data_IF_075318582998
#
_entry.id   IF_075318582998
#
_cell.length_a   1.000
_cell.length_b   1.000
_cell.length_c   1.000
_cell.angle_alpha   90.00
_cell.angle_beta   90.00
_cell.angle_gamma   90.00
#
_symmetry.space_group_name_H-M   'P 1'
#
loop_
_entity.id
_entity.type
_entity.pdbx_description
1 polymer ?
#
# COMPACT_ATOMS: atom_id res chain seq x y z
N UNK A 1 3.93 -7.82 19.14
CA UNK A 1 4.90 -8.34 18.60
C UNK A 1 4.94 -8.35 17.07
N UNK A 2 3.76 -9.53 16.87
CA UNK A 2 3.65 -9.92 15.72
C UNK A 2 2.75 -8.87 14.55
N UNK A 3 2.09 -8.09 15.02
CA UNK A 3 1.24 -7.39 15.10
C UNK A 3 1.59 -5.92 14.52
N UNK A 4 2.81 -5.67 15.33
CA UNK A 4 3.68 -4.54 14.10
C UNK A 4 4.31 -4.80 13.54
N UNK A 5 4.81 -6.09 13.54
CA UNK A 5 5.77 -6.61 12.39
C UNK A 5 4.64 -6.57 10.93
N UNK A 6 2.93 -7.16 11.06
CA UNK A 6 2.53 -7.21 10.16
C UNK A 6 2.09 -5.71 9.36
N UNK A 7 2.25 -4.64 10.54
CA UNK A 7 1.76 -3.30 9.85
C UNK A 7 2.51 -2.60 9.05
N UNK A 8 4.12 -2.81 9.83
CA UNK A 8 5.34 -2.29 9.36
C UNK A 8 5.84 -3.00 7.51
N UNK A 9 5.67 -4.03 7.82
CA UNK A 9 5.41 -5.05 6.75
C UNK A 9 4.63 -4.21 5.57
N UNK A 10 3.53 -3.68 5.92
CA UNK A 10 2.28 -3.33 4.79
C UNK A 10 3.18 -1.56 4.68
N UNK A 11 3.76 -0.96 5.85
CA UNK A 11 4.17 0.11 5.83
C UNK A 11 5.38 0.12 4.59
N UNK A 12 6.09 -0.97 4.57
CA UNK A 12 7.12 -0.87 3.78
C UNK A 12 6.91 -1.08 2.65
N UNK A 13 6.11 -2.12 1.96
CA UNK A 13 5.63 -2.49 0.55
C UNK A 13 4.86 -1.73 0.01
N UNK A 14 3.86 -0.70 1.07
CA UNK A 14 3.13 0.96 0.60
C UNK A 14 4.18 1.96 0.03
N UNK A 15 5.25 2.05 0.98
CA UNK A 15 6.29 3.13 0.58
C UNK A 15 7.28 2.85 -0.47
N UNK A 16 7.61 1.45 -0.80
CA UNK A 16 7.82 0.74 -2.30
C UNK A 16 6.89 0.75 -3.44
N UNK A 17 5.80 1.17 -3.64
CA UNK A 17 4.95 1.20 -4.12
C UNK A 17 4.52 2.27 -4.94
N UNK A 18 4.72 3.18 -3.62
CA UNK A 18 4.38 5.00 -3.55
C UNK A 18 2.48 5.23 -2.79
N UNK A 19 2.49 4.20 -2.13
CA UNK A 19 1.05 4.42 -1.03
C UNK A 19 1.21 5.43 -0.01
N UNK A 20 2.79 5.04 0.49
CA UNK A 20 3.09 6.28 1.87
C UNK A 20 3.94 6.84 1.08
N UNK A 21 4.13 8.25 1.36
CA UNK A 21 5.90 9.17 1.03
C UNK A 21 6.55 8.71 2.38
N UNK A 22 8.03 9.49 2.46
CA UNK A 22 8.51 9.31 3.53
C UNK A 22 8.02 10.15 4.77
N UNK A 23 7.80 11.19 4.46
CA UNK A 23 7.19 11.98 5.77
C UNK A 23 5.70 11.42 6.21
N UNK A 24 4.92 10.24 5.66
CA UNK A 24 3.58 10.00 6.54
C UNK A 24 4.10 8.50 6.97
N UNK A 25 4.87 7.72 6.76
CA UNK A 25 5.98 6.80 6.92
C UNK A 25 6.80 7.09 8.49
N UNK A 26 7.55 8.12 8.56
CA UNK A 26 7.95 8.80 9.21
C UNK A 26 6.88 9.26 10.77
N UNK A 27 6.24 10.05 9.97
CA UNK A 27 4.76 10.68 10.96
C UNK A 27 4.30 9.06 11.68
N UNK A 28 3.78 8.27 11.20
CA UNK A 28 3.62 6.47 11.68
C UNK A 28 4.39 6.30 12.54
N UNK A 29 5.90 6.26 12.37
CA UNK A 29 6.48 5.75 13.62
C UNK A 29 6.59 6.23 14.46
N UNK A 30 6.72 7.73 14.36
CA UNK A 30 6.56 8.76 15.60
C UNK A 30 4.82 8.66 16.37
N UNK A 31 3.90 8.95 15.95
CA UNK A 31 2.65 7.99 16.47
C UNK A 31 2.84 6.61 17.05
N UNK A 32 3.58 6.10 16.48
CA UNK A 32 3.43 4.15 17.39
C UNK A 32 4.21 5.06 19.07
N UNK A 33 5.53 5.49 18.57
CA UNK A 33 6.75 5.54 19.73
C UNK A 33 5.59 6.43 20.99
N UNK A 34 5.00 7.56 20.44
CA UNK A 34 4.05 8.44 21.52
C UNK A 34 2.90 7.56 22.19
N UNK A 35 2.41 6.37 21.24
CA UNK A 35 1.29 5.50 21.71
C UNK A 35 2.09 4.58 22.56
N UNK A 36 3.17 4.23 22.78
CA UNK A 36 3.22 2.51 23.33
C UNK A 36 4.22 2.88 24.34
N UNK A 37 4.33 2.72 25.46
CA UNK A 37 5.41 2.74 26.62
C UNK A 37 6.56 2.58 26.23
N UNK A 38 6.58 1.10 25.05
CA UNK A 38 8.22 0.17 25.33
C UNK A 38 7.58 -0.12 23.67
N UNK A 39 8.14 1.02 22.97
CA UNK A 39 8.14 0.85 20.93
C UNK A 39 8.97 0.08 20.69
N UNK A 40 8.88 -0.87 19.28
CA UNK A 40 10.33 -1.94 19.16
C UNK A 40 11.43 -0.47 19.07
N UNK A 41 12.46 -1.04 19.37
CA UNK A 41 13.82 -0.41 18.89
C UNK A 41 14.03 -0.17 17.27
N UNK A 42 13.33 -0.86 16.71
CA UNK A 42 13.97 -1.02 14.96
C UNK A 42 12.81 0.17 14.59
N UNK A 43 11.55 0.68 15.41
CA UNK A 43 10.37 1.36 14.96
C UNK A 43 11.03 3.08 15.50
N UNK A 44 11.89 3.13 16.23
CA UNK A 44 12.54 4.32 16.98
C UNK A 44 13.92 4.64 16.18
N UNK A 45 14.44 3.23 15.52
CA UNK A 45 15.61 3.56 14.44
C UNK A 45 15.29 4.16 13.21
N UNK A 46 13.99 3.41 12.60
CA UNK A 46 13.53 4.47 11.33
C UNK A 46 13.02 5.75 11.36
N UNK A 47 12.46 5.89 12.47
CA UNK A 47 11.64 7.27 12.94
C UNK A 47 12.69 8.20 12.60
N UNK A 48 14.04 8.41 13.26
CA UNK A 48 15.18 8.80 13.09
C UNK A 48 15.67 8.88 11.64
N UNK A 49 14.98 8.12 10.57
CA UNK A 49 15.42 7.99 9.17
C UNK A 49 15.02 8.83 7.73
N UNK A 50 14.94 10.43 8.84
CA UNK A 50 14.05 11.58 7.59
C UNK A 50 14.70 11.55 6.59
N UNK A 51 16.32 11.94 6.38
CA UNK A 51 16.85 12.32 5.71
C UNK A 51 17.81 10.64 4.23
N UNK A 52 17.35 9.82 5.06
CA UNK A 52 17.77 8.30 4.34
C UNK A 52 17.07 8.71 2.94
N UNK A 53 17.23 7.86 2.08
CA UNK A 53 17.10 7.31 1.08
C UNK A 53 15.86 6.78 1.08
N UNK A 54 14.43 6.27 0.56
CA UNK A 54 13.42 5.03 0.77
C UNK A 54 13.99 3.65 0.94
N UNK A 55 15.01 3.63 0.18
CA UNK A 55 15.10 2.17 -0.14
C UNK A 55 15.79 2.01 1.56
N UNK A 56 16.29 2.82 1.90
CA UNK A 56 16.66 2.00 3.02
C UNK A 56 15.73 2.18 4.29
N UNK A 57 14.57 3.28 4.11
CA UNK A 57 13.05 3.29 5.18
C UNK A 57 12.85 1.88 4.74
N UNK A 58 12.55 1.60 3.51
CA UNK A 58 12.09 -0.24 3.15
C UNK A 58 12.79 -1.11 3.61
N UNK A 59 13.62 -1.11 3.16
CA UNK A 59 14.65 -2.20 3.95
C UNK A 59 14.51 -2.24 5.07
N UNK A 60 14.70 -1.39 6.14
CA UNK A 60 14.65 -1.67 7.89
C UNK A 60 13.49 -2.14 8.11
N UNK A 61 12.05 -1.16 7.46
CA UNK A 61 11.04 -1.64 7.64
C UNK A 61 10.90 -3.44 7.47
N UNK A 62 11.08 -4.17 6.40
CA UNK A 62 11.33 -5.54 5.83
C UNK A 62 11.76 -5.87 6.34
N UNK A 63 12.87 -5.54 7.29
CA UNK A 63 13.94 -6.71 8.32
C UNK A 63 13.54 -6.45 9.90
N UNK A 64 12.58 -5.01 10.15
CA UNK A 64 12.05 -5.59 10.89
C UNK A 64 10.82 -6.70 10.82
N UNK A 65 9.69 -6.25 9.70
CA UNK A 65 8.68 -7.82 9.91
C UNK A 65 9.50 -9.06 9.35
N UNK A 66 9.18 -9.98 9.96
CA UNK A 66 9.30 -11.40 10.13
C UNK A 66 7.85 -11.97 9.48
N UNK A 67 8.66 -13.14 9.02
CA UNK A 67 7.51 -13.60 7.92
C UNK A 67 6.22 -13.16 7.89
N UNK A 68 5.39 -12.77 6.85
CA UNK A 68 4.31 -12.35 7.01
C UNK A 68 3.70 -12.96 5.42
N UNK A 69 2.43 -13.05 5.81
CA UNK A 69 1.78 -13.61 4.30
C UNK A 69 1.89 -12.36 2.85
N UNK A 70 2.62 -12.91 2.40
CA UNK A 70 2.80 -11.59 1.33
C UNK A 70 1.17 -11.27 0.36
N UNK A 71 0.57 -12.45 -0.32
CA UNK A 71 -0.13 -12.26 -0.62
C UNK A 71 -1.47 -11.73 0.03
N UNK A 72 -1.87 -11.74 0.98
CA UNK A 72 -2.60 -10.68 2.30
C UNK A 72 -2.05 -9.55 2.30
N UNK A 73 -1.10 -9.49 2.39
CA UNK A 73 -0.21 -7.97 2.74
C UNK A 73 -0.58 -7.43 0.83
N UNK A 74 -0.53 -7.72 -0.23
CA UNK A 74 -0.71 -7.34 -1.41
C UNK A 74 -2.33 -7.24 -1.52
N UNK A 75 -3.13 -8.00 -1.10
CA UNK A 75 -4.71 -7.38 -1.24
C UNK A 75 -5.24 -6.42 -0.14
N UNK A 76 -4.60 -6.21 1.13
CA UNK A 76 -4.79 -5.12 2.11
C UNK A 76 -4.07 -4.00 1.40
N UNK A 77 -3.06 -3.67 0.46
CA UNK A 77 -3.23 -2.77 0.35
C UNK A 77 -3.87 -2.28 -1.12
N UNK A 78 -4.22 -3.24 -1.81
CA UNK A 78 -5.07 -2.85 -3.05
C UNK A 78 -6.20 -2.28 -2.46
N UNK A 79 -7.27 -2.53 -0.96
CA UNK A 79 -7.94 -2.29 -0.35
C UNK A 79 -7.90 -0.69 0.13
N UNK A 80 -6.92 -0.63 0.41
CA UNK A 80 -6.53 0.69 0.99
C UNK A 80 -6.52 2.11 -0.33
N UNK A 81 -5.56 1.42 -1.31
CA UNK A 81 -5.84 2.20 -2.44
C UNK A 81 -7.39 2.36 -2.78
N UNK A 82 -7.95 1.54 -2.95
CA UNK A 82 -9.45 1.28 -3.68
C UNK A 82 -10.61 2.40 -2.83
N UNK A 83 -9.66 2.60 -1.14
CA UNK A 83 -10.81 3.53 -0.19
C UNK A 83 -10.46 5.09 -0.85
N UNK A 84 -8.80 5.07 -0.56
CA UNK A 84 -8.22 6.23 -1.58
C UNK A 84 -8.85 6.68 -2.63
N UNK A 85 -9.26 6.00 -2.94
CA UNK A 85 -10.16 6.48 -4.98
C UNK A 85 -11.15 6.51 -4.42
N UNK A 86 -12.19 6.10 -3.41
CA UNK A 86 -13.69 6.30 -3.39
C UNK A 86 -13.74 8.10 -2.34
N UNK A 87 -12.91 7.59 -1.79
CA UNK A 87 -12.74 8.84 -0.56
C UNK A 87 -12.44 9.99 -1.21
N UNK A 88 -11.97 10.02 -2.57
CA UNK A 88 -11.11 11.14 -3.74
C UNK A 88 -9.86 11.65 -3.09
N UNK A 89 -9.38 11.01 -2.23
CA UNK A 89 -7.92 11.57 -1.89
C UNK A 89 -6.82 10.93 -2.96
N UNK A 90 -7.29 9.98 -3.72
CA UNK A 90 -6.52 9.82 -4.86
C UNK A 90 -7.45 9.74 -6.27
N UNK A 91 -6.30 10.52 -7.42
CA UNK A 91 -7.07 10.00 -8.69
C UNK A 91 -6.48 8.63 -9.25
N UNK A 92 -7.48 8.40 -10.71
CA UNK A 92 -7.15 6.83 -10.78
C UNK A 92 -5.48 6.91 -11.47
N UNK A 93 -4.96 7.95 -12.13
CA UNK A 93 -3.67 7.58 -12.29
C UNK A 93 -2.18 7.31 -11.29
N UNK A 94 -2.84 8.10 -10.00
CA UNK A 94 -1.78 7.21 -8.68
C UNK A 94 -2.42 5.99 -8.30
N UNK A 95 -3.57 5.84 -8.40
CA UNK A 95 -4.08 4.45 -7.78
C UNK A 95 -3.57 3.37 -9.01
N UNK A 96 -3.77 3.48 -10.48
CA UNK A 96 -3.09 2.39 -11.33
C UNK A 96 -1.57 2.45 -11.30
N UNK A 97 -0.67 3.20 -11.09
CA UNK A 97 0.53 3.75 -10.98
C UNK A 97 1.19 2.75 -9.95
N UNK A 98 0.16 2.97 -8.60
CA UNK A 98 0.77 2.33 -7.33
C UNK A 98 0.68 0.70 -7.25
N UNK A 99 -0.53 0.95 -7.88
CA UNK A 99 -1.23 -1.13 -7.67
C UNK A 99 -0.24 -1.60 -9.11
N UNK A 100 0.24 -1.34 -9.97
CA UNK A 100 1.10 -1.86 -11.16
C UNK A 100 2.28 -2.10 -10.39
N UNK A 101 2.62 -1.11 -9.68
CA UNK A 101 4.17 -1.10 -8.86
C UNK A 101 4.39 -2.11 -8.32
N UNK A 102 2.86 -1.70 -7.31
CA UNK A 102 3.22 -3.01 -6.11
C UNK A 102 3.03 -4.45 -6.51
N UNK A 103 2.55 -4.81 -7.84
CA UNK A 103 2.06 -5.99 -8.03
C UNK A 103 3.39 -6.82 -8.65
N UNK A 104 3.93 -5.38 -9.21
CA UNK A 104 5.25 -5.80 -10.05
C UNK A 104 6.68 -6.04 -9.15
N UNK A 105 6.51 -5.10 -7.94
CA UNK A 105 7.73 -5.40 -7.01
C UNK A 105 7.40 -6.89 -5.95
N UNK A 106 6.34 -7.12 -6.00
CA UNK A 106 5.47 -8.49 -5.41
C UNK A 106 5.87 -9.55 -5.92
N UNK A 107 6.40 -9.36 -7.51
CA UNK A 107 6.26 -10.66 -8.53
C UNK A 107 4.75 -11.56 -8.36
N UNK A 108 3.64 -10.89 -7.87
CA UNK A 108 2.56 -11.46 -8.16
C UNK A 108 1.58 -10.82 -9.28
N UNK A 109 2.06 -9.68 -9.97
CA UNK A 109 1.37 -9.79 -11.74
C UNK A 109 0.18 -10.67 -12.58
N UNK A 110 1.37 -11.87 -12.65
CA UNK A 110 1.14 -12.91 -13.22
C UNK A 110 -0.07 -13.68 -12.81
N UNK A 111 -0.61 -13.61 -11.45
CA UNK A 111 -1.18 -14.31 -11.05
C UNK A 111 -2.88 -13.89 -11.45
N UNK A 112 -3.70 -14.90 -11.67
CA UNK A 112 -4.97 -15.44 -12.42
C UNK A 112 -5.55 -13.78 -11.46
N UNK A 113 -5.52 -14.37 -10.01
CA UNK A 113 -6.22 -12.57 -9.06
C UNK A 113 -6.04 -11.46 -9.40
N UNK A 114 -4.84 -11.23 -10.06
CA UNK A 114 -4.21 -10.10 -10.21
C UNK A 114 -3.75 -9.31 -11.60
N UNK A 115 -4.44 -10.31 -12.56
CA UNK A 115 -3.72 -9.94 -14.21
C UNK A 115 -4.80 -9.06 -14.79
N UNK A 116 -5.71 -8.89 -14.51
CA UNK A 116 -7.09 -7.83 -15.13
C UNK A 116 -6.50 -6.85 -14.37
N UNK A 117 -6.06 -6.37 -12.92
CA UNK A 117 -5.97 -5.01 -12.92
C UNK A 117 -4.37 -4.73 -12.89
N UNK A 118 -3.67 -5.95 -13.53
CA UNK A 118 -2.36 -5.10 -13.83
C UNK A 118 -2.29 -4.88 -15.46
N UNK A 119 -2.90 -5.36 -15.76
CA UNK A 119 -3.27 -5.60 -17.67
C UNK A 119 -3.72 -4.15 -17.77
N UNK A 120 -4.71 -3.62 -17.04
CA UNK A 120 -5.35 -2.10 -17.53
C UNK A 120 -4.56 -1.03 -17.42
N UNK A 121 -3.13 -0.85 -16.87
CA UNK A 121 -2.17 0.23 -16.99
C UNK A 121 -1.68 0.17 -18.31
N UNK A 122 -1.70 -0.75 -19.19
CA UNK A 122 -0.76 -1.26 -20.22
C UNK A 122 -2.22 -0.46 -21.36
N UNK A 123 -3.61 -1.16 -20.91
CA UNK A 123 -4.68 -1.01 -21.54
C UNK A 123 -5.05 0.75 -21.54
N UNK A 124 -4.36 1.48 -20.30
CA UNK A 124 -4.88 2.50 -20.05
C UNK A 124 -3.62 3.40 -20.89
N UNK A 125 -2.51 3.22 -21.56
CA UNK A 125 -1.75 3.58 -21.93
C UNK A 125 -2.03 3.80 -23.37
N UNK A 126 -2.43 2.84 -23.99
CA UNK A 126 -2.97 2.38 -25.32
C UNK A 126 -4.59 3.40 -25.35
N UNK A 127 -5.01 3.64 -24.46
CA UNK A 127 -5.95 4.54 -24.79
C UNK A 127 -6.37 5.83 -24.93
N UNK A 128 -5.19 6.85 -24.01
CA UNK A 128 -4.27 7.84 -23.73
C UNK A 128 -3.83 8.01 -25.02
N UNK A 129 -3.20 7.02 -25.31
CA UNK A 129 -2.58 7.71 -26.85
C UNK A 129 -3.50 7.21 -28.21
N UNK A 130 -4.51 7.32 -27.61
CA UNK A 130 -5.68 7.50 -28.90
C UNK A 130 -4.99 6.11 -29.83
N UNK A 131 -4.88 5.22 -29.57
CA UNK A 131 -4.45 3.69 -30.37
C UNK A 131 -5.32 2.33 -30.05
N UNK A 132 -6.07 2.50 -29.20
CA UNK A 132 -7.10 1.26 -28.68
C UNK A 132 -7.54 1.62 -27.37
N UNK A 133 -8.94 1.22 -27.23
CA UNK A 133 -10.23 1.03 -26.20
C UNK A 133 -10.47 2.97 -26.52
N UNK A 134 -11.70 2.89 -25.26
CA UNK A 134 -11.98 4.22 -24.60
C UNK A 134 -11.15 4.61 -22.75
N UNK A 135 -10.77 5.54 -23.33
CA UNK A 135 -10.26 5.89 -21.78
C UNK A 135 -11.08 5.96 -20.57
N UNK A 136 -12.34 6.01 -20.56
CA UNK A 136 -13.49 6.15 -19.82
C UNK A 136 -14.07 4.78 -19.54
N UNK A 137 -14.30 3.78 -20.14
CA UNK A 137 -13.97 2.30 -20.60
C UNK A 137 -13.14 1.65 -19.45
N UNK A 138 -11.71 2.32 -19.38
CA UNK A 138 -10.51 1.32 -19.09
C UNK A 138 -10.63 2.00 -17.36
N UNK A 139 -10.65 3.38 -17.79
CA UNK A 139 -10.58 4.08 -15.98
C UNK A 139 -11.54 3.08 -15.42
N UNK A 140 -13.34 2.93 -15.95
CA UNK A 140 -14.40 2.13 -15.51
C UNK A 140 -14.32 0.82 -14.56
N UNK A 141 -13.11 0.05 -16.07
CA UNK A 141 -13.10 -1.22 -15.62
C UNK A 141 -11.80 -1.19 -14.43
N UNK A 142 -10.83 -0.48 -14.50
CA UNK A 142 -10.14 -0.45 -13.42
C UNK A 142 -10.30 -0.04 -11.65
N UNK A 143 -11.37 0.24 -12.03
CA UNK A 143 -12.00 1.29 -10.75
C UNK A 143 -13.19 -0.13 -9.71
N UNK A 144 -13.62 -1.31 -11.06
CA UNK A 144 -14.94 -2.21 -10.83
C UNK A 144 -13.65 -3.19 -9.91
N UNK A 145 -12.75 -3.66 -11.43
CA UNK A 145 -11.88 -4.80 -10.74
C UNK A 145 -10.59 -4.27 -9.70
N UNK A 146 -10.44 -3.07 -9.10
CA UNK A 146 -10.05 -2.41 -7.60
C UNK A 146 -10.90 -2.97 -6.35
N UNK A 147 -12.03 -2.69 -6.73
CA UNK A 147 -13.28 -3.09 -5.58
C UNK A 147 -13.28 -4.04 -5.02
N UNK A 148 -12.98 -4.90 -5.69
CA UNK A 148 -13.01 -6.67 -5.59
C UNK A 148 -12.19 -6.65 -4.27
N UNK A 149 -11.12 -6.22 -3.96
CA UNK A 149 -10.06 -6.05 -3.38
C UNK A 149 -10.85 -5.81 -1.64
N UNK A 150 -11.57 -4.31 -1.73
CA UNK A 150 -12.29 -3.79 -0.80
C UNK A 150 -12.77 -4.76 0.97
N UNK A 151 -13.45 -6.06 0.54
CA UNK A 151 -13.42 -7.13 1.68
C UNK A 151 -12.18 -7.09 2.73
N UNK A 152 -10.98 -6.61 2.21
CA UNK A 152 -9.34 -6.65 2.95
C UNK A 152 -9.65 -5.50 3.55
N UNK A 153 -10.20 -4.74 3.18
CA UNK A 153 -10.11 -3.20 4.06
C UNK A 153 -10.17 -3.20 5.34
N UNK A 154 -10.81 -4.33 6.30
CA UNK A 154 -11.59 -4.05 7.26
C UNK A 154 -10.13 -5.12 8.23
N UNK A 155 -9.45 -6.04 7.53
CA UNK A 155 -7.97 -6.20 8.03
C UNK A 155 -7.24 -5.32 8.53
N UNK A 156 -7.10 -4.19 7.38
CA UNK A 156 -6.00 -3.57 7.88
C UNK A 156 -6.60 -2.38 9.26
N UNK A 157 -7.38 -1.66 9.01
CA UNK A 157 -8.04 -1.03 9.83
C UNK A 157 -8.42 -2.03 11.84
N UNK A 158 -8.76 -3.22 11.47
CA UNK A 158 -8.55 -3.50 12.49
C UNK A 158 -6.98 -3.99 13.02
N UNK A 159 -5.48 -4.05 12.36
CA UNK A 159 -4.77 -4.05 12.16
C UNK A 159 -4.31 -2.97 13.17
N UNK A 160 -4.82 -2.02 12.37
CA UNK A 160 -4.10 -0.49 13.01
C UNK A 160 -4.56 -0.44 13.80
N UNK A 161 -6.29 0.10 13.92
CA UNK A 161 -6.08 0.12 15.55
C UNK A 161 -5.78 -0.65 16.76
N UNK A 162 -5.69 -2.27 16.37
CA UNK A 162 -4.78 -2.85 17.52
C UNK A 162 -3.28 -2.25 17.91
N UNK A 163 -2.88 -1.89 16.57
CA UNK A 163 -1.35 -1.47 16.65
C UNK A 163 -1.26 -0.15 17.62
N UNK A 164 -2.04 0.82 16.73
CA UNK A 164 -1.77 2.37 17.09
C UNK A 164 -2.84 2.65 18.11
N UNK A 165 -3.78 1.70 18.58
CA UNK A 165 -5.00 2.31 19.18
C UNK A 165 -5.74 3.67 18.99
N UNK A 166 -5.74 3.72 17.64
CA UNK A 166 -7.01 4.69 17.20
C UNK A 166 -6.94 4.44 15.72
N UNK A 167 -8.21 4.84 15.39
CA UNK A 167 -8.64 4.61 13.75
C UNK A 167 -7.66 5.00 13.07
N UNK A 168 -7.63 4.60 11.89
CA UNK A 168 -6.82 4.99 10.61
C UNK A 168 -7.48 6.48 9.20
N UNK A 169 -6.77 7.34 10.22
CA UNK A 169 -7.82 8.80 9.94
C UNK A 169 -7.41 8.63 7.98
N UNK A 170 -6.96 8.17 7.50
CA UNK A 170 -7.05 7.78 5.83
C UNK A 170 -5.75 9.17 4.94
#
# INVERSE_FOLDING_TARGET
MESYQKLAHLYALGLGCGLWNREEVISWCDRLIESNDHPPYEIIEISLMSTAKMVFIESALLSFSRTVDEKTSVNILLSVMNEKLIEKKWNFKRAITCSTRLLMNRSVYWEEEYFDLYSLDDSYGLAKDGIHFDEEDVITAYIDTLRAFRVHFKEFEELYLKVMKQEWEG
#
